data_IF_316326384343
#
_entry.id   IF_316326384343
#
_cell.length_a   1.000
_cell.length_b   1.000
_cell.length_c   1.000
_cell.angle_alpha   90.00
_cell.angle_beta   90.00
_cell.angle_gamma   90.00
#
_symmetry.space_group_name_H-M   'P 1'
#
loop_
_entity.id
_entity.type
_entity.pdbx_description
1 polymer ?
#
# COMPACT_ATOMS: atom_id res chain seq x y z
N UNK A 1 -15.26 16.85 -12.96
CA UNK A 1 -14.77 15.93 -14.74
C UNK A 1 -14.26 14.20 -14.50
N UNK A 2 -14.70 13.79 -15.08
CA UNK A 2 -14.63 12.53 -14.41
C UNK A 2 -13.79 11.68 -14.85
N UNK A 3 -12.67 12.13 -15.89
CA UNK A 3 -11.22 11.64 -17.04
C UNK A 3 -10.23 12.95 -15.97
N UNK A 4 -10.44 13.70 -14.84
CA UNK A 4 -9.32 14.43 -14.01
C UNK A 4 -8.85 13.51 -13.44
N UNK A 5 -7.74 13.73 -12.68
CA UNK A 5 -6.80 13.83 -11.71
C UNK A 5 -7.16 14.83 -10.39
N UNK A 6 -7.51 13.36 -8.96
CA UNK A 6 -8.08 14.05 -8.32
C UNK A 6 -6.62 14.59 -7.62
N UNK A 7 -6.73 15.83 -7.05
CA UNK A 7 -5.47 16.23 -6.68
C UNK A 7 -5.40 15.71 -4.96
N UNK A 8 -6.27 15.38 -4.42
CA UNK A 8 -6.12 14.89 -2.76
C UNK A 8 -5.56 12.97 -3.21
N UNK A 9 -5.93 12.38 -3.63
CA UNK A 9 -5.20 11.17 -4.56
C UNK A 9 -3.39 11.47 -4.14
N UNK A 10 -3.08 12.48 -4.54
CA UNK A 10 -1.70 12.55 -4.69
C UNK A 10 -0.95 11.32 -5.75
N UNK A 11 0.25 10.82 -5.34
CA UNK A 11 0.50 9.48 -6.08
C UNK A 11 0.07 8.46 -6.63
N UNK A 12 -1.81 8.26 -6.24
CA UNK A 12 -2.91 7.65 -6.61
C UNK A 12 -3.71 8.09 -7.69
N UNK A 13 -3.62 9.29 -7.40
CA UNK A 13 -4.52 9.85 -8.60
C UNK A 13 -4.88 9.06 -9.72
N UNK A 14 -4.35 8.62 -10.68
CA UNK A 14 -4.64 7.50 -11.56
C UNK A 14 -5.33 6.63 -10.99
N UNK A 15 -5.08 5.67 -9.93
CA UNK A 15 -6.16 4.87 -9.25
C UNK A 15 -7.41 5.40 -8.55
N UNK A 16 -7.44 6.46 -8.30
CA UNK A 16 -8.62 6.89 -7.99
C UNK A 16 -9.35 7.45 -9.03
N UNK A 17 -9.11 7.87 -10.48
CA UNK A 17 -9.77 8.26 -11.50
C UNK A 17 -10.10 7.23 -12.31
N UNK A 18 -9.22 6.13 -12.40
CA UNK A 18 -9.61 4.78 -13.02
C UNK A 18 -11.05 4.13 -11.97
N UNK A 19 -10.76 4.22 -11.00
CA UNK A 19 -12.48 3.95 -9.93
C UNK A 19 -13.27 4.59 -10.08
N UNK A 20 -13.12 5.59 -10.21
CA UNK A 20 -14.06 6.93 -10.30
C UNK A 20 -14.89 6.58 -11.75
N UNK A 21 -14.42 6.25 -12.84
CA UNK A 21 -14.45 5.73 -14.22
C UNK A 21 -15.62 4.51 -14.09
N UNK A 22 -14.48 3.38 -13.66
CA UNK A 22 -15.23 1.81 -13.40
C UNK A 22 -16.76 1.95 -12.38
N UNK A 23 -16.71 3.01 -12.00
CA UNK A 23 -17.91 3.17 -11.04
C UNK A 23 -19.13 3.75 -11.99
N UNK A 24 -18.92 3.90 -12.76
CA UNK A 24 -19.92 4.73 -13.93
C UNK A 24 -20.05 4.25 -15.26
N UNK A 25 -18.97 3.69 -15.79
CA UNK A 25 -19.10 2.95 -16.91
C UNK A 25 -18.87 1.71 -16.81
N UNK A 26 -18.79 0.66 -17.74
CA UNK A 26 -18.22 -0.72 -18.28
C UNK A 26 -17.10 -0.64 -18.42
N UNK A 27 -15.89 -1.61 -17.88
CA UNK A 27 -14.60 -1.54 -17.87
C UNK A 27 -13.80 -2.61 -18.66
N UNK A 28 -13.12 -2.41 -19.95
CA UNK A 28 -12.26 -3.87 -20.77
C UNK A 28 -11.53 -3.95 -19.83
N UNK A 29 -11.31 -5.35 -19.69
CA UNK A 29 -10.11 -5.74 -19.54
C UNK A 29 -9.20 -6.83 -20.80
N UNK A 30 -8.00 -6.64 -20.70
CA UNK A 30 -6.85 -7.10 -21.80
C UNK A 30 -6.07 -7.72 -20.81
N UNK A 31 -6.00 -9.25 -20.94
CA UNK A 31 -4.76 -9.84 -20.28
C UNK A 31 -3.65 -9.94 -21.40
N UNK A 32 -3.48 -9.91 -22.31
CA UNK A 32 -2.48 -9.26 -23.25
C UNK A 32 -1.33 -8.14 -22.35
N UNK A 33 -0.27 -8.79 -21.95
CA UNK A 33 1.10 -7.42 -21.77
C UNK A 33 1.14 -6.69 -22.82
N UNK A 34 0.79 -5.39 -22.99
CA UNK A 34 0.87 -3.97 -23.52
C UNK A 34 1.95 -3.05 -23.40
N UNK A 35 2.70 -3.75 -22.11
CA UNK A 35 3.51 -2.37 -21.39
C UNK A 35 4.17 -2.85 -20.14
N UNK A 36 5.20 -2.21 -20.18
CA UNK A 36 6.06 -2.82 -18.95
C UNK A 36 7.06 -1.63 -18.87
N UNK A 37 7.25 -1.34 -17.44
CA UNK A 37 7.48 -0.54 -16.39
C UNK A 37 8.97 -0.51 -16.24
N UNK A 38 9.83 0.37 -16.24
CA UNK A 38 11.25 0.21 -15.48
C UNK A 38 11.39 0.33 -14.08
N UNK A 39 12.21 -0.70 -12.99
CA UNK A 39 12.36 -0.14 -12.32
C UNK A 39 13.54 0.03 -11.71
N UNK A 40 13.53 1.40 -10.99
CA UNK A 40 14.92 1.79 -10.20
C UNK A 40 14.73 2.81 -9.72
N UNK A 41 15.98 2.44 -8.49
CA UNK A 41 15.40 3.09 -7.06
C UNK A 41 15.76 4.45 -7.31
N UNK A 42 15.97 5.21 -8.27
CA UNK A 42 15.63 7.11 -8.23
C UNK A 42 14.26 6.85 -9.34
N UNK A 43 13.50 6.20 -8.84
CA UNK A 43 11.62 6.33 -9.33
C UNK A 43 11.08 7.21 -8.40
N UNK A 44 10.27 7.89 -8.57
CA UNK A 44 9.06 8.38 -7.74
C UNK A 44 8.24 7.25 -7.04
N UNK A 45 8.30 5.93 -7.13
CA UNK A 45 7.60 4.93 -6.59
C UNK A 45 8.70 4.37 -5.34
N UNK A 46 9.51 4.19 -5.92
CA UNK A 46 11.43 4.33 -4.85
C UNK A 46 10.74 5.19 -3.69
N UNK A 47 11.12 6.27 -4.21
CA UNK A 47 11.01 7.56 -3.26
C UNK A 47 9.49 7.63 -2.32
N UNK A 48 8.57 6.97 -2.70
CA UNK A 48 7.54 6.98 -2.12
C UNK A 48 7.20 5.59 -1.21
N UNK A 49 7.68 4.67 -1.46
CA UNK A 49 8.01 3.26 -0.91
C UNK A 49 8.64 3.59 0.56
N UNK A 50 10.13 4.38 0.14
CA UNK A 50 10.82 4.66 1.49
C UNK A 50 10.60 5.25 2.98
N UNK A 51 9.64 6.35 2.11
CA UNK A 51 8.69 7.33 3.40
C UNK A 51 7.64 6.47 3.81
N UNK A 52 6.51 5.39 2.97
CA UNK A 52 5.39 4.67 3.61
C UNK A 52 4.08 5.82 2.47
N UNK A 53 4.64 6.39 1.60
CA UNK A 53 3.61 7.89 0.96
C UNK A 53 2.72 6.73 -0.23
N UNK A 54 3.45 5.84 -0.78
CA UNK A 54 2.59 4.98 -1.66
C UNK A 54 1.53 4.36 -0.54
N UNK A 55 1.28 4.11 0.46
CA UNK A 55 0.56 3.21 0.95
C UNK A 55 -0.98 4.28 2.13
N UNK A 56 0.08 5.23 2.30
CA UNK A 56 -0.46 6.69 2.94
C UNK A 56 -1.73 7.18 1.57
N UNK A 57 -1.11 7.71 0.02
CA UNK A 57 -2.23 8.13 -0.82
C UNK A 57 -3.06 7.11 -1.56
N UNK A 58 -2.47 5.81 -0.90
CA UNK A 58 -3.49 4.84 -1.55
C UNK A 58 -4.51 4.76 -0.59
N UNK A 59 -4.27 4.65 0.63
CA UNK A 59 -5.53 4.80 1.98
C UNK A 59 -6.43 5.94 1.60
N UNK A 60 -5.87 7.06 1.06
CA UNK A 60 -6.67 8.09 0.73
C UNK A 60 -7.48 7.80 -0.48
N UNK A 61 -6.95 7.92 -1.66
CA UNK A 61 -7.74 7.16 -2.43
C UNK A 61 -8.79 6.29 -2.40
N UNK A 62 -8.51 5.37 -1.40
CA UNK A 62 -9.51 4.41 -1.01
C UNK A 62 -10.67 5.33 -0.11
N UNK A 63 -10.55 5.57 1.02
CA UNK A 63 -11.49 6.38 1.15
C UNK A 63 -12.10 7.92 0.34
N UNK A 64 -11.91 8.64 -0.73
CA UNK A 64 -12.25 9.06 -1.26
C UNK A 64 -12.90 8.29 -2.56
N UNK A 65 -12.57 7.00 -2.69
CA UNK A 65 -13.86 6.12 -3.40
C UNK A 65 -14.90 5.70 -2.89
N UNK A 66 -14.91 5.15 -1.88
CA UNK A 66 -15.99 4.68 -1.04
C UNK A 66 -16.95 6.31 -1.14
N UNK A 67 -16.94 7.59 -1.39
CA UNK A 67 -17.77 8.64 -1.44
C UNK A 67 -18.89 8.32 -2.85
N UNK A 68 -18.42 8.08 -3.46
CA UNK A 68 -19.16 7.35 -5.02
C UNK A 68 -19.47 5.85 -5.18
N UNK A 69 -18.82 4.90 -4.97
CA UNK A 69 -19.03 3.33 -5.08
C UNK A 69 -20.98 3.29 -4.31
N UNK A 70 -21.31 1.94 -4.96
CA UNK A 70 -22.50 1.88 -4.90
C UNK A 70 -22.76 1.45 -3.40
N UNK A 71 -23.39 2.10 -2.84
CA UNK A 71 -23.78 1.56 -1.09
C UNK A 71 -23.83 0.26 -0.82
N UNK A 72 -24.18 -0.20 -1.80
CA UNK A 72 -24.67 -1.97 -1.75
C UNK A 72 -22.92 -2.75 -1.33
N UNK A 73 -21.82 -2.34 -2.13
CA UNK A 73 -20.92 -2.71 -2.12
C UNK A 73 -19.90 -1.92 -1.69
N UNK A 74 -20.05 -0.38 -1.48
CA UNK A 74 -18.56 -0.04 -0.85
C UNK A 74 -18.19 -0.03 0.40
N UNK A 75 -18.89 -0.38 1.90
CA UNK A 75 -18.69 -0.53 2.98
C UNK A 75 -17.25 -2.13 3.15
N UNK A 76 -18.19 -2.86 2.05
CA UNK A 76 -17.39 -4.35 2.29
C UNK A 76 -15.44 -3.86 1.40
N UNK A 77 -16.12 -3.56 -0.11
CA UNK A 77 -14.86 -3.38 -0.72
C UNK A 77 -14.13 -2.49 -0.24
N UNK A 78 -14.10 -1.21 0.30
CA UNK A 78 -13.63 -0.14 1.31
C UNK A 78 -12.49 -1.22 2.13
N UNK A 79 -13.34 -2.11 3.14
CA UNK A 79 -12.53 -2.79 4.32
C UNK A 79 -11.67 -3.75 3.34
N UNK A 80 -11.99 -4.47 2.39
CA UNK A 80 -11.38 -5.54 1.52
C UNK A 80 -9.79 -4.55 1.21
N UNK A 81 -9.90 -4.02 0.49
CA UNK A 81 -8.98 -2.91 0.31
C UNK A 81 -8.12 -2.57 0.99
N UNK A 82 -8.36 -2.45 1.88
CA UNK A 82 -7.71 -1.30 3.64
C UNK A 82 -7.28 -2.95 3.83
N UNK A 83 -7.92 -4.14 4.15
CA UNK A 83 -7.00 -4.97 4.69
C UNK A 83 -5.93 -5.43 3.47
N UNK A 84 -6.28 -6.04 2.20
CA UNK A 84 -5.33 -5.74 0.92
C UNK A 84 -3.71 -5.04 1.08
N UNK A 85 -4.37 -3.64 1.32
CA UNK A 85 -2.78 -2.67 1.21
C UNK A 85 -1.98 -2.66 2.69
N UNK A 86 -2.64 -3.01 3.71
CA UNK A 86 -2.14 -3.72 4.68
C UNK A 86 -1.32 -4.67 4.58
N UNK A 87 -1.36 -5.95 4.06
CA UNK A 87 -0.86 -6.51 3.96
C UNK A 87 -0.09 -6.32 2.73
N UNK A 88 0.29 -5.62 1.67
CA UNK A 88 0.84 -5.47 0.46
C UNK A 88 2.26 -4.54 1.73
N UNK A 89 1.62 -3.73 2.34
CA UNK A 89 2.62 -2.72 2.89
C UNK A 89 3.70 -3.79 4.44
N UNK A 90 3.20 -4.78 4.57
CA UNK A 90 3.47 -5.50 5.28
C UNK A 90 4.67 -6.50 4.55
N UNK A 91 4.29 -6.79 3.28
CA UNK A 91 5.22 -7.60 2.43
C UNK A 91 6.76 -6.99 2.58
N UNK A 92 6.17 -5.47 1.87
CA UNK A 92 7.19 -4.39 1.64
C UNK A 92 8.12 -4.97 2.29
N UNK A 93 7.77 -4.42 3.53
CA UNK A 93 8.16 -4.21 5.15
C UNK A 93 9.27 -5.63 5.08
N UNK A 94 9.13 -6.69 5.22
CA UNK A 94 9.41 -7.69 4.76
C UNK A 94 11.28 -7.88 4.08
N UNK A 95 10.75 -7.38 2.73
CA UNK A 95 11.72 -7.05 1.29
C UNK A 95 12.72 -5.59 1.95
N UNK A 96 12.14 -4.75 2.62
CA UNK A 96 13.21 -3.87 3.70
C UNK A 96 14.23 -4.54 4.35
N UNK A 97 13.38 -5.12 5.45
CA UNK A 97 14.04 -5.40 6.77
C UNK A 97 15.33 -6.88 5.72
N UNK A 98 14.84 -6.95 4.69
CA UNK A 98 16.12 -8.20 4.52
C UNK A 98 17.29 -7.38 3.87
N UNK A 99 16.74 -6.00 2.97
CA UNK A 99 17.90 -4.99 2.19
C UNK A 99 18.73 -4.08 3.61
N UNK A 100 18.36 -4.41 4.89
CA UNK A 100 18.87 -3.12 5.97
C UNK A 100 18.25 -2.17 6.10
N UNK A 101 17.28 -1.78 5.42
CA UNK A 101 16.42 -0.66 5.41
C UNK A 101 15.23 -0.78 6.44
N UNK A 102 15.96 -0.77 7.88
CA UNK A 102 14.84 -0.73 8.54
C UNK A 102 14.25 0.37 8.82
N UNK A 103 14.83 1.97 8.36
CA UNK A 103 13.45 3.46 8.35
C UNK A 103 12.21 2.87 7.42
N UNK A 104 12.73 2.42 6.23
CA UNK A 104 11.82 2.52 5.15
C UNK A 104 10.38 1.12 5.53
N UNK A 105 11.12 0.54 6.56
CA UNK A 105 10.55 -0.96 6.93
C UNK A 105 9.55 -0.33 7.91
N UNK A 106 9.83 0.55 8.90
CA UNK A 106 8.89 1.02 9.42
C UNK A 106 8.12 1.92 9.44
N UNK A 107 8.23 2.71 8.34
CA UNK A 107 7.62 3.55 7.58
C UNK A 107 5.90 2.81 7.38
N UNK A 108 6.88 1.63 6.29
CA UNK A 108 5.63 0.70 5.79
C UNK A 108 4.54 0.04 7.06
N UNK A 109 4.96 -0.75 7.95
CA UNK A 109 4.79 -0.94 9.24
C UNK A 109 3.55 -0.01 9.70
N UNK A 110 3.91 1.02 9.88
CA UNK A 110 3.06 2.30 10.24
C UNK A 110 2.21 2.55 9.66
N UNK A 111 2.27 2.52 8.29
CA UNK A 111 1.25 2.68 7.31
C UNK A 111 0.52 1.60 7.44
N UNK A 112 0.86 0.24 7.23
CA UNK A 112 0.06 -0.88 7.01
C UNK A 112 -1.10 -1.01 8.23
N UNK A 113 -1.19 -0.80 9.68
CA UNK A 113 -2.10 -0.62 10.78
C UNK A 113 -2.62 0.84 10.39
N UNK A 114 -2.52 1.97 10.04
CA UNK A 114 -3.18 2.39 9.22
C UNK A 114 -4.39 2.16 8.57
N UNK A 115 -4.26 0.98 7.64
CA UNK A 115 -4.56 0.35 6.90
C UNK A 115 -5.78 -0.20 7.35
N UNK A 116 -5.69 -1.33 8.46
CA UNK A 116 -6.33 -2.47 9.05
C UNK A 116 -5.90 -3.05 10.19
N UNK A 117 -6.28 -2.77 11.01
CA UNK A 117 -6.31 -3.58 12.15
C UNK A 117 -6.88 -5.20 12.30
N UNK A 118 -7.18 -5.66 11.28
CA UNK A 118 -7.80 -7.20 11.36
C UNK A 118 -6.88 -7.84 11.81
N UNK A 119 -7.27 -9.17 12.26
CA UNK A 119 -7.23 -10.00 13.43
C UNK A 119 -5.75 -11.12 12.19
N UNK A 120 -6.26 -11.30 10.70
CA UNK A 120 -5.02 -11.81 10.00
C UNK A 120 -3.99 -10.54 9.59
N UNK A 121 -3.86 -9.53 10.01
CA UNK A 121 -3.25 -8.25 10.02
C UNK A 121 -2.28 -8.80 10.67
N UNK A 122 -2.57 -8.76 12.06
CA UNK A 122 -2.09 -9.10 12.84
C UNK A 122 -1.36 -10.11 13.27
N UNK A 123 -1.63 -11.50 13.09
CA UNK A 123 -0.95 -12.41 13.10
C UNK A 123 0.28 -12.66 12.25
N UNK A 124 -0.39 -11.86 11.07
CA UNK A 124 1.01 -12.04 9.55
C UNK A 124 1.73 -11.23 10.38
N UNK A 125 2.05 -9.85 11.16
CA UNK A 125 2.78 -9.16 11.34
C UNK A 125 3.84 -9.40 12.58
N UNK A 126 2.81 -10.46 13.88
CA UNK A 126 3.44 -11.16 14.50
C UNK A 126 4.47 -12.39 13.84
N UNK A 127 4.00 -13.05 12.80
CA UNK A 127 4.94 -13.81 11.79
C UNK A 127 6.16 -13.24 11.37
N UNK A 128 6.01 -11.90 10.84
CA UNK A 128 7.28 -10.94 10.38
C UNK A 128 8.01 -10.87 11.54
N UNK A 129 7.29 -10.66 12.59
CA UNK A 129 8.62 -10.80 13.99
C UNK A 129 9.43 -11.77 14.24
N UNK A 130 8.60 -12.90 14.59
CA UNK A 130 9.28 -14.16 14.66
C UNK A 130 10.19 -14.57 13.62
N UNK A 131 9.98 -14.24 12.18
CA UNK A 131 10.90 -15.23 11.54
C UNK A 131 12.54 -14.05 10.77
N UNK A 132 12.24 -12.50 11.36
CA UNK A 132 12.95 -11.75 11.53
C UNK A 132 13.72 -11.58 12.57
N UNK A 133 13.56 -12.45 13.87
CA UNK A 133 13.73 -11.95 14.99
C UNK A 133 15.90 -12.01 15.17
N UNK A 134 16.54 -12.73 13.95
CA UNK A 134 17.98 -12.39 14.34
C UNK A 134 18.26 -11.44 13.56
N UNK A 135 17.72 -10.78 12.85
CA UNK A 135 18.09 -9.70 12.07
C UNK A 135 17.86 -8.10 12.55
N UNK A 136 16.25 -8.47 13.10
CA UNK A 136 15.85 -6.94 14.13
C UNK A 136 17.03 -7.32 15.08
N UNK A 137 17.09 -8.13 15.97
CA UNK A 137 18.34 -8.31 17.19
C UNK A 137 19.86 -7.84 16.85
N UNK A 138 19.94 -8.27 15.58
CA UNK A 138 21.29 -7.59 15.00
C UNK A 138 21.33 -5.83 15.09
N UNK A 139 20.48 -5.43 14.78
CA UNK A 139 20.16 -3.94 14.65
C UNK A 139 19.62 -3.46 15.62
N UNK A 140 18.82 -3.86 16.57
CA UNK A 140 19.26 -3.33 18.58
C UNK A 140 20.44 -3.51 18.52
N UNK A 141 21.31 -4.73 18.76
CA UNK A 141 22.69 -4.88 18.84
C UNK A 141 23.38 -3.00 18.42
N UNK A 142 23.67 -3.09 17.16
CA UNK A 142 24.25 -1.71 16.40
C UNK A 142 23.91 -0.75 16.64
N UNK A 143 22.20 -0.57 17.68
CA UNK A 143 22.33 0.45 18.07
C UNK A 143 22.70 1.47 19.79
N UNK A 144 23.34 0.53 20.32
CA UNK A 144 23.78 0.54 21.71
C UNK A 144 25.05 0.52 21.40
N UNK A 145 25.67 0.17 20.60
CA UNK A 145 26.93 0.48 20.37
C UNK A 145 27.48 0.94 19.23
#
# INVERSE_FOLDING_TARGET
MLAGFCTEARSAADWEMWKRIAAHYPIWYEPQVLASFRLHSASESSRLIRKGENVADTRRAIEISKLYLPNTISQEVTMQAREYYAFNALNRAITLINQDDFEAAIAQIKEAFKCSYSIKVIRFMLGILRQNRRQLFRRLKSLCF
#
